data_IF_313663466996
#
_entry.id   IF_313663466996
#
_cell.length_a   1.000
_cell.length_b   1.000
_cell.length_c   1.000
_cell.angle_alpha   90.00
_cell.angle_beta   90.00
_cell.angle_gamma   90.00
#
_symmetry.space_group_name_H-M   'P 1'
#
loop_
_entity.id
_entity.type
_entity.pdbx_description
1 polymer ?
#
# COMPACT_ATOMS: atom_id res chain seq x y z
N UNK A 1 -15.95 -14.30 3.62
CA UNK A 1 -14.83 -14.37 4.70
C UNK A 1 -14.87 -12.56 4.83
N UNK A 2 -14.88 -12.49 5.99
CA UNK A 2 -15.18 -10.81 6.15
C UNK A 2 -14.07 -10.25 6.36
N UNK A 3 -14.69 -9.32 5.07
CA UNK A 3 -13.53 -7.63 4.51
C UNK A 3 -13.13 -7.28 6.23
N UNK A 4 -12.01 -7.88 6.43
CA UNK A 4 -10.85 -6.73 7.74
C UNK A 4 -11.22 -5.43 7.50
N UNK A 5 -12.00 -4.60 7.81
CA UNK A 5 -11.81 -3.36 7.74
C UNK A 5 -10.91 -2.61 8.81
N UNK A 6 -9.29 -2.34 8.19
CA UNK A 6 -8.55 -1.82 8.73
C UNK A 6 -8.48 -0.77 9.04
N UNK A 7 -8.89 0.22 10.64
CA UNK A 7 -8.70 1.25 10.61
C UNK A 7 -7.55 1.87 10.80
N UNK A 8 -7.43 2.85 10.66
CA UNK A 8 -5.58 3.46 10.81
C UNK A 8 -4.81 3.30 12.10
N UNK A 9 -5.69 3.44 12.95
CA UNK A 9 -5.40 3.23 14.43
C UNK A 9 -4.77 1.14 14.72
N UNK A 10 -5.05 0.96 14.15
CA UNK A 10 -5.23 -0.73 14.04
C UNK A 10 -3.74 -1.01 13.52
N UNK A 11 -3.72 -0.42 12.06
CA UNK A 11 -2.51 -0.76 11.15
C UNK A 11 -1.30 -0.36 11.83
N UNK A 12 -1.37 1.32 12.35
CA UNK A 12 -0.48 1.80 13.40
C UNK A 12 -0.25 0.91 14.68
N UNK A 13 -0.77 0.55 15.40
CA UNK A 13 -0.57 -0.20 16.46
C UNK A 13 0.03 -1.71 15.75
N UNK A 14 -0.22 -2.40 15.03
CA UNK A 14 0.18 -3.42 14.11
C UNK A 14 1.75 -3.51 13.51
N UNK A 15 2.06 -1.99 13.22
CA UNK A 15 3.29 -1.57 12.65
C UNK A 15 4.21 -1.40 13.25
N UNK A 16 3.54 -0.31 14.85
CA UNK A 16 4.43 -0.35 16.34
C UNK A 16 5.43 -1.34 16.96
N UNK A 17 4.33 -2.45 16.84
CA UNK A 17 4.39 -3.82 17.15
C UNK A 17 5.42 -5.05 16.76
N UNK A 18 5.55 -4.68 15.19
CA UNK A 18 6.28 -5.26 14.19
C UNK A 18 7.79 -5.47 14.40
N UNK A 19 8.22 -6.00 15.07
CA UNK A 19 9.85 -6.07 15.70
C UNK A 19 10.40 -6.82 14.59
N UNK A 20 9.60 -7.85 14.10
CA UNK A 20 10.34 -8.58 12.96
C UNK A 20 9.78 -7.85 11.84
N UNK A 21 9.80 -6.94 10.98
CA UNK A 21 9.16 -6.34 10.09
C UNK A 21 8.01 -7.29 8.93
N UNK A 22 7.70 -7.99 9.31
CA UNK A 22 6.86 -9.14 8.72
C UNK A 22 5.56 -8.18 8.31
N UNK A 23 4.84 -7.46 9.35
CA UNK A 23 3.30 -7.28 8.66
C UNK A 23 3.97 -6.00 7.80
N UNK A 24 5.15 -5.35 8.19
CA UNK A 24 5.43 -3.92 7.15
C UNK A 24 5.62 -4.91 5.48
N UNK A 25 6.14 -6.08 5.64
CA UNK A 25 6.62 -7.05 4.68
C UNK A 25 5.36 -7.22 4.42
N UNK A 26 4.33 -7.69 4.50
CA UNK A 26 3.00 -8.44 4.09
C UNK A 26 1.93 -6.71 3.14
N UNK A 27 2.55 -6.01 4.17
CA UNK A 27 1.70 -4.74 3.37
C UNK A 27 2.60 -4.01 2.09
N UNK A 28 3.99 -4.23 1.67
CA UNK A 28 4.45 -3.67 0.95
C UNK A 28 4.44 -5.15 -0.10
N UNK A 29 4.24 -6.29 -0.42
CA UNK A 29 4.10 -7.22 -0.70
C UNK A 29 2.24 -6.53 -1.28
N UNK A 30 1.33 -6.36 -0.71
CA UNK A 30 -0.04 -6.33 -1.37
C UNK A 30 -0.17 -4.85 -1.89
N UNK A 31 0.70 -3.97 -1.66
CA UNK A 31 0.82 -2.51 -2.30
C UNK A 31 1.43 -2.97 -3.65
N UNK A 32 2.76 -3.88 -3.81
CA UNK A 32 3.38 -4.19 -5.29
C UNK A 32 2.25 -4.96 -6.07
N UNK A 33 1.40 -5.69 -5.41
CA UNK A 33 0.41 -6.58 -6.33
C UNK A 33 -0.76 -5.42 -6.38
N UNK A 34 -1.13 -4.40 -6.04
CA UNK A 34 -1.88 -3.10 -6.87
C UNK A 34 -1.09 -2.63 -7.74
N UNK A 35 0.28 -2.45 -7.56
CA UNK A 35 1.02 -1.34 -8.28
C UNK A 35 0.80 -2.36 -9.81
N UNK A 36 1.40 -3.26 -9.55
CA UNK A 36 1.70 -4.32 -11.21
C UNK A 36 -0.05 -4.21 -11.65
N UNK A 37 -0.95 -4.82 -10.92
CA UNK A 37 -2.45 -5.26 -11.50
C UNK A 37 -2.51 -3.65 -12.18
N UNK A 38 -2.55 -2.39 -11.60
CA UNK A 38 -2.87 -0.95 -11.63
C UNK A 38 -1.71 -1.29 -13.12
N UNK A 39 -0.69 -1.35 -13.17
CA UNK A 39 0.22 -1.49 -14.61
C UNK A 39 -0.72 -2.02 -15.79
N UNK A 40 -0.74 -3.16 -15.44
CA UNK A 40 -1.47 -3.86 -16.58
C UNK A 40 -2.95 -3.25 -17.18
N UNK A 41 -3.58 -2.70 -16.20
CA UNK A 41 -4.70 -1.91 -17.28
C UNK A 41 -4.48 -0.52 -17.57
N UNK A 42 -3.19 0.31 -17.10
CA UNK A 42 -2.91 1.25 -17.80
C UNK A 42 -2.49 0.78 -19.25
N UNK A 43 -2.14 -0.11 -19.18
CA UNK A 43 -2.23 -0.69 -20.89
C UNK A 43 -3.08 -1.44 -21.68
N UNK A 44 -4.09 -1.52 -21.33
CA UNK A 44 -4.64 -2.25 -21.85
C UNK A 44 -5.90 -0.99 -22.82
N UNK A 45 -5.46 -0.31 -23.33
CA UNK A 45 -6.05 0.76 -24.00
C UNK A 45 -7.21 1.67 -23.31
N UNK A 46 -7.00 2.20 -22.42
CA UNK A 46 -8.06 3.02 -21.67
C UNK A 46 -9.03 4.00 -22.18
N UNK A 47 -10.08 4.54 -21.92
CA UNK A 47 -10.75 5.57 -22.12
C UNK A 47 -9.88 6.70 -20.83
N UNK A 48 -10.01 7.83 -21.15
CA UNK A 48 -8.91 8.75 -20.74
C UNK A 48 -9.21 9.38 -19.36
N UNK A 49 -10.71 8.82 -19.25
CA UNK A 49 -10.89 9.41 -17.28
C UNK A 49 -10.49 8.19 -16.48
N UNK A 50 -10.69 6.64 -17.17
CA UNK A 50 -10.16 5.85 -16.92
C UNK A 50 -8.51 5.43 -16.29
N UNK A 51 -8.03 6.06 -17.13
CA UNK A 51 -6.69 6.14 -17.72
C UNK A 51 -5.94 7.49 -16.30
N UNK A 52 -6.66 8.32 -16.13
CA UNK A 52 -6.38 9.39 -15.30
C UNK A 52 -7.20 8.75 -13.57
N UNK A 53 -8.10 7.61 -13.40
CA UNK A 53 -8.47 7.26 -12.06
C UNK A 53 -7.77 6.23 -11.78
N UNK A 54 -6.59 5.51 -13.02
CA UNK A 54 -5.73 4.43 -12.74
C UNK A 54 -4.38 5.38 -12.50
N UNK A 55 -3.98 6.53 -12.82
CA UNK A 55 -3.11 7.28 -12.42
C UNK A 55 -2.84 7.95 -11.12
N UNK A 56 -3.73 8.47 -10.65
CA UNK A 56 -4.22 8.56 -8.92
C UNK A 56 -4.20 7.35 -8.21
N UNK A 57 -4.66 6.26 -8.66
CA UNK A 57 -4.20 4.89 -8.00
C UNK A 57 -3.23 4.71 -7.37
N UNK A 58 -2.08 4.81 -8.95
CA UNK A 58 -0.84 4.24 -8.94
C UNK A 58 0.12 5.05 -7.72
N UNK A 59 -0.50 6.54 -7.98
CA UNK A 59 0.18 7.42 -6.99
C UNK A 59 -0.26 7.38 -5.89
N UNK A 60 -1.77 7.03 -5.38
CA UNK A 60 -2.38 6.51 -3.75
C UNK A 60 -1.28 5.62 -3.11
N UNK A 61 -0.85 4.31 -4.01
CA UNK A 61 -0.44 2.96 -3.95
C UNK A 61 1.22 3.50 -3.71
N UNK A 62 1.43 4.25 -4.11
CA UNK A 62 3.34 4.79 -3.95
C UNK A 62 3.58 5.60 -2.83
N UNK A 63 2.42 6.35 -2.66
CA UNK A 63 2.53 7.06 -1.19
C UNK A 63 1.98 6.73 -0.03
N UNK A 64 1.20 5.21 -0.03
CA UNK A 64 1.00 4.40 0.85
C UNK A 64 2.55 3.59 1.46
N UNK A 65 3.19 3.14 0.23
CA UNK A 65 4.79 2.57 0.77
C UNK A 65 5.61 3.51 1.00
N UNK A 66 5.70 4.65 0.50
CA UNK A 66 6.34 5.59 1.86
C UNK A 66 5.66 6.26 3.67
N UNK A 67 4.71 6.10 3.48
CA UNK A 67 4.40 6.28 4.55
C UNK A 67 4.22 4.65 5.90
N UNK A 68 3.86 3.55 5.27
CA UNK A 68 4.17 2.33 6.05
C UNK A 68 5.62 2.08 5.77
N UNK A 69 6.66 2.45 5.25
CA UNK A 69 7.97 2.13 4.99
C UNK A 69 8.59 3.61 6.49
N UNK A 70 8.09 4.29 6.04
CA UNK A 70 8.46 5.37 7.45
C UNK A 70 8.27 5.34 8.06
N UNK A 71 6.75 4.81 8.35
CA UNK A 71 6.31 5.00 9.94
C UNK A 71 7.13 3.93 10.54
N UNK A 72 7.20 2.68 10.07
CA UNK A 72 8.14 1.77 10.34
C UNK A 72 9.48 1.93 11.00
N UNK A 73 9.97 2.18 10.21
CA UNK A 73 11.75 2.78 10.61
C UNK A 73 11.55 4.26 11.50
N UNK A 74 10.33 4.94 11.87
CA UNK A 74 10.21 5.76 12.77
C UNK A 74 10.29 5.26 14.17
N UNK A 75 9.62 3.76 13.99
CA UNK A 75 9.36 3.01 15.39
C UNK A 75 10.33 2.24 15.19
N UNK A 76 10.99 1.41 14.85
CA UNK A 76 12.42 0.88 15.08
C UNK A 76 13.59 1.37 14.31
N UNK A 77 14.30 2.41 14.99
CA UNK A 77 15.76 3.07 15.02
C UNK A 77 16.71 1.66 15.06
N UNK A 78 17.32 1.60 14.04
CA UNK A 78 18.51 0.75 14.22
C UNK A 78 19.21 1.02 15.73
#
# INVERSE_FOLDING_TARGET
>A
MPQESFHVVELERKLKQDNSGKARDDIMHKLGEYRTQLKDLSGSGLAPEAFQAIKKLQRAVDQAEVIVHGYWLAMHPN
#
